data_IF_738626002270
#
_entry.id   IF_738626002270
#
_cell.length_a   1.000
_cell.length_b   1.000
_cell.length_c   1.000
_cell.angle_alpha   90.00
_cell.angle_beta   90.00
_cell.angle_gamma   90.00
#
_symmetry.space_group_name_H-M   'P 1'
#
loop_
_entity.id
_entity.type
_entity.pdbx_description
1 polymer ?
#
# COMPACT_ATOMS: atom_id res chain seq x y z
N UNK A 1 -14.22 -0.29 4.05
CA UNK A 1 -14.25 0.84 5.21
C UNK A 1 -12.72 0.74 5.42
N UNK A 2 -11.86 1.45 5.42
CA UNK A 2 -10.61 1.94 5.72
C UNK A 2 -10.23 3.09 4.79
N UNK A 3 -11.07 4.18 4.80
CA UNK A 3 -10.19 5.66 4.77
C UNK A 3 -9.47 6.33 5.94
N UNK A 4 -8.04 5.86 5.78
CA UNK A 4 -6.87 6.26 7.19
C UNK A 4 -6.00 6.67 6.14
N UNK A 5 -5.92 8.20 6.84
CA UNK A 5 -4.75 9.30 6.24
C UNK A 5 -3.48 8.75 7.30
N UNK A 6 -2.22 8.27 6.25
CA UNK A 6 -0.68 7.87 6.36
C UNK A 6 -0.02 8.61 7.61
N UNK A 7 0.77 8.72 8.46
CA UNK A 7 1.05 9.32 9.69
C UNK A 7 2.48 9.80 9.19
N UNK A 8 3.43 10.79 9.91
CA UNK A 8 4.43 11.11 9.48
C UNK A 8 5.30 10.71 10.26
N UNK A 9 6.73 10.44 9.79
CA UNK A 9 8.33 9.46 9.67
C UNK A 9 9.61 10.25 9.44
N UNK A 10 9.79 10.67 10.82
CA UNK A 10 11.04 11.78 10.26
C UNK A 10 12.07 10.38 10.53
N UNK A 11 12.92 10.28 8.79
CA UNK A 11 13.88 9.10 8.77
C UNK A 11 15.37 9.85 8.32
N UNK A 12 16.57 9.18 8.65
CA UNK A 12 17.74 10.39 8.54
C UNK A 12 17.56 11.79 8.59
N UNK A 13 16.74 12.46 9.42
CA UNK A 13 16.26 14.18 9.35
C UNK A 13 15.23 14.04 7.85
N UNK A 14 15.03 13.39 7.19
CA UNK A 14 14.24 13.74 5.63
C UNK A 14 12.98 13.39 6.33
N UNK A 15 11.63 14.21 6.22
CA UNK A 15 10.33 13.98 6.21
C UNK A 15 9.87 12.84 5.25
N UNK A 16 8.89 12.10 5.73
CA UNK A 16 8.16 10.90 5.02
C UNK A 16 6.79 11.02 5.24
N UNK A 17 6.28 10.27 4.18
CA UNK A 17 4.97 9.61 5.38
C UNK A 17 4.82 8.03 5.11
N UNK A 18 4.58 7.07 6.04
CA UNK A 18 4.10 5.72 6.70
C UNK A 18 2.70 5.55 6.39
N UNK A 19 2.97 3.97 5.54
CA UNK A 19 1.95 3.78 5.34
C UNK A 19 1.62 2.88 6.49
N UNK A 20 1.72 3.12 7.54
CA UNK A 20 1.63 2.48 9.15
C UNK A 20 0.95 3.69 10.25
N UNK A 21 0.16 2.94 10.54
CA UNK A 21 -0.26 3.74 12.07
C UNK A 21 0.17 3.00 13.49
N UNK A 22 1.30 3.13 13.95
CA UNK A 22 2.02 2.61 14.89
C UNK A 22 0.64 2.92 16.33
N UNK A 23 0.92 1.59 16.98
CA UNK A 23 -0.57 2.13 18.15
C UNK A 23 0.29 2.86 18.99
N UNK A 24 -1.18 3.90 19.73
CA UNK A 24 -0.58 4.86 21.05
C UNK A 24 -0.81 4.06 22.37
N UNK A 25 -0.33 4.13 23.23
CA UNK A 25 0.29 3.48 24.18
C UNK A 25 -0.90 4.32 24.84
N UNK A 26 -2.06 3.75 25.76
CA UNK A 26 -3.03 4.16 27.45
C UNK A 26 -2.10 4.84 28.34
N UNK A 27 -1.75 5.76 28.30
CA UNK A 27 -0.79 6.34 29.65
C UNK A 27 -0.52 7.83 29.51
N UNK A 28 -1.76 8.49 30.48
CA UNK A 28 -2.14 9.71 30.78
C UNK A 28 -0.62 10.79 30.89
N UNK A 29 0.57 10.00 31.10
CA UNK A 29 2.19 10.83 31.03
C UNK A 29 2.30 10.80 29.64
N UNK A 30 2.26 10.14 28.65
CA UNK A 30 2.72 10.29 27.15
C UNK A 30 1.28 11.23 26.83
N UNK A 31 0.25 10.69 26.94
CA UNK A 31 -0.65 10.98 25.70
C UNK A 31 -1.98 11.75 26.93
N UNK A 32 -2.60 12.38 26.19
CA UNK A 32 -4.27 13.22 26.65
C UNK A 32 -5.05 13.18 25.68
N UNK A 33 -6.24 13.31 25.92
CA UNK A 33 -7.32 13.40 24.88
C UNK A 33 -8.47 14.01 25.17
N UNK A 34 -8.34 15.27 24.41
CA UNK A 34 -9.20 16.39 23.74
C UNK A 34 -10.62 16.00 24.73
N UNK A 35 -11.12 16.59 25.35
CA UNK A 35 -13.01 16.51 25.30
C UNK A 35 -13.64 17.05 24.14
N UNK A 36 -14.92 16.76 23.85
CA UNK A 36 -15.44 17.34 22.92
C UNK A 36 -15.79 18.35 22.08
N UNK A 37 -15.90 19.61 23.48
CA UNK A 37 -15.46 20.37 23.30
C UNK A 37 -14.34 21.39 22.94
N UNK A 38 -13.14 21.06 23.26
CA UNK A 38 -11.72 21.23 23.09
C UNK A 38 -11.31 20.73 21.53
N UNK A 39 -12.20 19.69 21.06
CA UNK A 39 -11.62 18.92 19.97
C UNK A 39 -12.96 20.44 18.80
N UNK A 40 -13.56 20.42 19.09
CA UNK A 40 -14.34 21.63 18.77
C UNK A 40 -14.15 22.69 18.58
N UNK A 41 -13.75 23.19 19.12
CA UNK A 41 -12.58 24.16 19.53
C UNK A 41 -11.49 24.15 18.43
N UNK A 42 -10.77 23.13 18.27
CA UNK A 42 -9.30 22.75 17.40
C UNK A 42 -9.52 22.87 15.94
N UNK A 43 -10.78 21.87 15.44
CA UNK A 43 -11.30 22.12 13.95
C UNK A 43 -11.86 23.46 13.58
N UNK A 44 -12.80 23.84 14.63
CA UNK A 44 -12.27 25.70 14.51
C UNK A 44 -10.88 26.37 13.88
N UNK A 45 -10.14 26.33 14.36
CA UNK A 45 -8.57 26.78 14.38
C UNK A 45 -8.29 26.34 13.23
N UNK A 46 -8.18 24.88 12.96
CA UNK A 46 -7.75 24.78 11.63
C UNK A 46 -8.66 24.85 10.37
N UNK A 47 -9.70 25.24 10.05
CA UNK A 47 -10.17 25.57 9.36
C UNK A 47 -10.29 26.93 9.18
N UNK A 48 -10.08 27.89 10.34
CA UNK A 48 -9.67 29.16 10.02
C UNK A 48 -8.16 29.58 9.38
N UNK A 49 -7.55 28.69 9.69
CA UNK A 49 -6.01 28.24 9.05
C UNK A 49 -5.59 27.71 7.88
N UNK A 50 -6.82 27.25 7.38
CA UNK A 50 -6.71 26.71 6.31
C UNK A 50 -7.00 28.14 5.47
N UNK A 51 -8.34 28.55 5.41
CA UNK A 51 -8.95 29.85 4.53
C UNK A 51 -7.86 31.18 4.39
N UNK A 52 -7.12 31.03 5.91
CA UNK A 52 -6.15 32.16 5.79
C UNK A 52 -5.02 31.84 4.72
N UNK A 53 -4.71 30.29 4.45
CA UNK A 53 -3.59 30.03 3.35
C UNK A 53 -4.46 30.18 2.38
N UNK A 54 -5.34 29.68 1.87
CA UNK A 54 -6.41 29.28 0.78
C UNK A 54 -6.10 31.02 0.37
N UNK A 55 -6.53 32.44 0.92
CA UNK A 55 -7.00 33.79 0.91
C UNK A 55 -5.36 34.01 0.27
N UNK A 56 -4.45 33.77 0.49
CA UNK A 56 -2.53 33.96 0.23
C UNK A 56 -2.67 33.21 -1.05
N UNK A 57 -3.47 32.32 -1.86
CA UNK A 57 -2.99 31.85 -3.31
C UNK A 57 -2.65 30.44 -3.24
N UNK A 58 -2.82 29.94 -1.95
CA UNK A 58 -1.31 28.86 -1.44
C UNK A 58 -2.58 27.86 -1.79
N UNK A 59 -1.70 26.21 -2.44
CA UNK A 59 -2.78 25.52 -2.77
C UNK A 59 -2.50 24.36 -1.50
N UNK A 60 -2.86 24.81 -0.45
CA UNK A 60 -2.87 24.36 0.72
C UNK A 60 -4.25 22.69 0.42
N UNK A 61 -4.27 21.93 1.22
CA UNK A 61 -5.03 20.69 1.28
C UNK A 61 -5.72 20.98 2.66
N UNK A 62 -7.46 20.62 2.78
CA UNK A 62 -7.41 20.93 3.94
C UNK A 62 -7.09 19.19 5.03
N UNK A 63 -6.99 20.01 6.14
CA UNK A 63 -6.75 18.76 7.39
C UNK A 63 -7.63 17.77 7.49
N UNK A 64 -6.88 16.95 6.90
CA UNK A 64 -7.85 15.23 7.27
C UNK A 64 -8.56 14.70 8.36
N UNK A 65 -8.16 15.64 9.48
CA UNK A 65 -8.48 15.55 11.14
C UNK A 65 -9.97 15.95 11.23
N UNK A 66 -10.95 15.19 11.64
CA UNK A 66 -12.28 15.27 11.62
C UNK A 66 -12.69 14.87 10.50
N UNK A 67 -12.05 14.33 9.55
CA UNK A 67 -13.27 14.36 8.18
C UNK A 67 -13.02 12.57 8.18
N UNK A 68 -14.03 11.88 7.54
CA UNK A 68 -14.38 10.23 7.36
C UNK A 68 -12.98 9.76 6.46
N UNK A 69 -11.84 10.38 6.25
CA UNK A 69 -10.85 10.13 5.74
C UNK A 69 -9.71 9.86 6.72
N UNK A 70 -9.42 10.06 8.18
CA UNK A 70 -9.27 10.00 9.59
C UNK A 70 -10.13 9.61 10.91
N UNK A 71 -10.58 8.66 10.87
CA UNK A 71 -11.28 8.49 11.72
C UNK A 71 -10.74 8.47 13.39
N UNK A 72 -9.79 7.95 13.21
CA UNK A 72 -8.94 7.71 14.34
C UNK A 72 -8.95 9.46 14.82
N UNK A 73 -9.09 10.47 14.03
CA UNK A 73 -8.95 11.80 14.91
C UNK A 73 -7.74 12.62 14.83
N UNK A 74 -6.62 11.60 14.88
CA UNK A 74 -5.11 12.32 14.97
C UNK A 74 -3.81 12.08 13.74
N UNK A 75 -3.07 12.35 13.78
CA UNK A 75 -2.27 12.24 13.10
C UNK A 75 -0.84 12.06 13.86
N UNK A 76 0.04 10.92 13.87
CA UNK A 76 1.19 11.01 14.45
C UNK A 76 2.51 11.65 13.46
N UNK A 77 3.15 11.91 14.45
CA UNK A 77 4.75 12.19 13.54
C UNK A 77 5.64 11.61 14.64
N UNK A 78 5.97 10.47 14.24
CA UNK A 78 7.40 9.68 14.84
C UNK A 78 8.41 10.08 14.11
N UNK A 79 9.78 9.43 14.62
CA UNK A 79 11.55 9.93 14.45
C UNK A 79 11.71 8.54 14.37
N UNK A 80 12.83 8.20 13.96
CA UNK A 80 13.94 7.10 14.28
C UNK A 80 14.94 7.60 14.33
N UNK A 81 15.51 8.13 15.29
CA UNK A 81 17.19 8.62 15.60
C UNK A 81 17.82 7.50 16.52
N UNK A 82 19.05 7.22 16.27
CA UNK A 82 20.34 6.99 16.93
C UNK A 82 19.76 4.89 17.46
N UNK A 83 19.22 4.50 16.62
CA UNK A 83 18.63 2.81 16.22
C UNK A 83 17.13 3.27 17.48
N UNK A 84 16.50 4.12 18.07
CA UNK A 84 15.29 4.04 18.56
C UNK A 84 14.09 4.75 17.61
N UNK A 85 12.97 4.21 18.07
CA UNK A 85 11.56 4.74 17.63
C UNK A 85 10.92 5.93 18.36
N UNK A 86 10.77 6.85 17.96
CA UNK A 86 9.86 8.37 18.57
C UNK A 86 8.70 8.53 18.50
N UNK A 87 7.60 8.62 19.43
CA UNK A 87 6.67 9.34 19.69
C UNK A 87 7.07 10.95 19.31
N UNK A 88 7.20 12.08 18.36
CA UNK A 88 7.92 13.20 18.14
C UNK A 88 6.53 14.13 18.75
N UNK A 89 4.97 13.92 18.28
CA UNK A 89 4.32 15.07 17.66
C UNK A 89 2.66 14.00 17.50
N UNK A 90 1.83 14.71 18.06
CA UNK A 90 0.59 14.45 18.55
C UNK A 90 -0.80 15.62 17.82
N UNK A 91 -1.16 15.41 16.22
CA UNK A 91 -2.17 16.45 15.92
C UNK A 91 -3.75 16.02 16.10
N UNK A 92 -4.53 16.50 16.11
CA UNK A 92 -5.72 15.88 16.40
C UNK A 92 -6.63 15.72 17.74
N UNK A 93 -7.22 14.69 17.87
CA UNK A 93 -8.27 14.36 19.15
C UNK A 93 -6.99 13.99 20.06
N UNK A 94 -6.35 13.27 19.78
CA UNK A 94 -4.97 12.82 21.04
C UNK A 94 -3.79 14.23 20.60
N UNK A 95 -3.08 14.26 22.04
CA UNK A 95 -1.89 15.29 21.91
C UNK A 95 -0.98 14.57 22.39
N UNK A 96 0.40 14.62 22.68
CA UNK A 96 1.04 14.03 23.20
C UNK A 96 1.02 15.41 25.00
N UNK A 97 1.19 14.90 26.26
CA UNK A 97 1.49 15.75 27.06
C UNK A 97 2.93 15.86 27.54
N UNK A 98 3.99 15.21 27.60
CA UNK A 98 5.09 15.97 27.04
C UNK A 98 5.52 16.67 25.76
N UNK A 99 6.40 17.85 25.86
CA UNK A 99 7.05 18.66 25.04
C UNK A 99 7.97 18.02 23.98
N UNK A 100 9.05 16.73 24.64
CA UNK A 100 10.15 16.53 24.21
C UNK A 100 9.57 14.98 23.62
N UNK A 101 10.12 14.39 22.47
CA UNK A 101 10.21 13.08 21.60
C UNK A 101 10.15 11.78 22.76
N UNK A 102 8.58 11.40 22.93
CA UNK A 102 9.08 10.06 23.77
C UNK A 102 9.27 8.68 22.94
N UNK A 103 10.05 8.05 23.82
CA UNK A 103 10.97 6.35 23.00
C UNK A 103 10.06 5.98 23.11
N UNK A 104 9.71 5.18 21.72
CA UNK A 104 8.32 4.39 22.06
C UNK A 104 8.60 3.21 22.28
N UNK A 105 8.69 2.55 23.36
CA UNK A 105 9.05 1.39 24.00
C UNK A 105 8.36 0.07 24.00
N UNK A 106 6.81 0.81 23.95
CA UNK A 106 5.75 0.16 24.07
C UNK A 106 5.05 -0.71 22.58
N UNK A 107 6.67 -0.15 20.76
CA UNK A 107 5.77 -0.65 20.07
C UNK A 107 6.49 -1.70 19.51
N UNK A 108 6.42 -2.85 19.42
CA UNK A 108 6.77 -4.15 18.40
C UNK A 108 6.19 -4.23 16.98
N UNK A 109 7.32 -4.21 16.18
CA UNK A 109 6.71 -4.41 14.93
C UNK A 109 6.86 -3.91 13.38
N UNK A 110 6.45 -3.91 12.13
CA UNK A 110 7.32 -3.52 11.23
C UNK A 110 6.37 -2.35 10.60
N UNK A 111 7.21 -1.09 10.23
CA UNK A 111 7.01 0.36 9.76
C UNK A 111 7.20 -0.18 8.45
N UNK A 112 6.17 0.14 7.42
CA UNK A 112 6.22 1.03 5.78
C UNK A 112 6.35 1.63 5.46
N UNK A 113 7.48 2.10 4.76
CA UNK A 113 7.75 3.54 4.51
C UNK A 113 7.72 3.54 2.94
N UNK A 114 6.83 4.44 2.41
CA UNK A 114 6.98 4.24 0.48
C UNK A 114 8.14 5.34 0.42
N UNK A 115 8.99 5.22 -1.35
CA UNK A 115 9.32 5.33 -1.59
C UNK A 115 9.24 5.24 -3.26
N UNK A 116 9.88 6.39 -3.99
CA UNK A 116 9.39 6.50 -5.59
C UNK A 116 8.52 6.30 -6.19
N UNK A 117 8.20 6.96 -7.23
CA UNK A 117 6.47 7.45 -7.63
C UNK A 117 5.29 5.70 -7.30
N UNK A 118 4.39 6.19 -7.57
CA UNK A 118 2.75 6.04 -7.21
C UNK A 118 2.96 4.69 -8.11
N UNK A 119 3.15 3.65 -8.44
CA UNK A 119 2.97 2.39 -9.51
C UNK A 119 1.03 2.20 -9.15
N UNK A 120 0.50 2.30 -8.14
CA UNK A 120 -0.58 1.80 -8.15
C UNK A 120 -1.28 2.66 -6.94
N UNK A 121 -2.32 3.29 -7.45
CA UNK A 121 -3.32 4.21 -6.28
C UNK A 121 -4.29 3.38 -5.88
N UNK A 122 -4.22 2.95 -4.53
CA UNK A 122 -5.82 2.44 -3.89
C UNK A 122 -5.79 2.87 -2.52
N UNK A 123 -7.60 3.36 -2.60
CA UNK A 123 -7.93 4.34 -2.29
C UNK A 123 -7.10 5.30 -0.66
N UNK A 124 -7.13 6.45 -0.68
CA UNK A 124 -6.50 7.36 0.44
C UNK A 124 -5.14 6.81 1.19
N UNK A 125 -4.53 6.26 0.34
CA UNK A 125 -2.66 5.77 0.39
C UNK A 125 -2.08 4.71 1.46
N UNK A 126 -3.02 4.29 2.01
CA UNK A 126 -2.55 3.03 3.30
C UNK A 126 -2.15 1.81 2.07
N UNK A 127 -2.88 1.56 1.14
CA UNK A 127 -2.66 0.66 0.57
C UNK A 127 -2.32 0.87 -1.01
N UNK A 128 -1.60 2.15 -1.17
CA UNK A 128 -0.86 2.37 -2.31
C UNK A 128 0.03 1.52 -2.70
N UNK A 129 1.11 1.40 -3.84
CA UNK A 129 1.64 0.89 -4.09
C UNK A 129 2.64 1.91 -4.51
N UNK A 130 4.14 1.97 -4.07
CA UNK A 130 5.08 2.29 -4.63
C UNK A 130 5.91 2.22 -5.42
N UNK A 131 6.70 2.64 -6.26
CA UNK A 131 7.98 2.04 -6.66
C UNK A 131 8.72 1.23 -5.84
N UNK A 132 9.44 1.60 -4.84
CA UNK A 132 10.31 0.93 -3.16
C UNK A 132 9.27 1.21 -2.11
N UNK A 133 9.39 0.45 -1.20
CA UNK A 133 8.78 0.24 -0.09
C UNK A 133 10.18 -0.25 1.20
N UNK A 134 10.40 0.47 2.35
CA UNK A 134 11.31 0.54 3.26
C UNK A 134 10.21 -0.39 4.21
N UNK A 135 10.83 -1.70 4.67
CA UNK A 135 10.17 -2.24 5.82
C UNK A 135 11.55 -2.07 7.06
N UNK A 136 11.09 -1.04 7.95
CA UNK A 136 11.71 -0.99 9.23
C UNK A 136 10.96 -1.95 10.19
N UNK A 137 12.08 -2.85 10.69
CA UNK A 137 11.49 -3.62 12.11
C UNK A 137 12.01 -3.11 13.12
N UNK A 138 11.02 -3.21 14.06
CA UNK A 138 11.54 -2.61 15.59
C UNK A 138 10.66 -3.44 16.30
N UNK A 139 11.61 -3.55 17.53
CA UNK A 139 11.06 -4.37 18.74
C UNK A 139 11.52 -3.41 20.07
N UNK A 140 10.20 -3.25 20.79
CA UNK A 140 10.38 -2.24 22.25
C UNK A 140 10.84 -1.08 21.57
N UNK A 141 10.42 -0.39 20.81
CA UNK A 141 10.81 0.99 20.29
C UNK A 141 12.59 0.94 19.48
N UNK A 142 13.32 -0.48 19.78
CA UNK A 142 14.71 -0.47 18.78
C UNK A 142 14.28 -1.16 17.53
N UNK A 143 15.45 -0.32 16.84
CA UNK A 143 15.31 -0.68 15.35
C UNK A 143 15.94 -1.63 15.48
N UNK A 144 15.69 -3.10 14.87
CA UNK A 144 16.44 -4.28 14.11
C UNK A 144 17.30 -4.10 13.36
N UNK A 145 16.22 -4.13 11.95
CA UNK A 145 16.80 -3.93 10.59
C UNK A 145 15.95 -3.20 9.63
N UNK A 146 16.31 -2.87 8.19
CA UNK A 146 15.57 -2.48 7.30
C UNK A 146 16.09 -3.39 6.01
N UNK A 147 14.37 -4.08 5.64
CA UNK A 147 14.14 -4.35 4.16
C UNK A 147 14.18 -3.66 3.24
N UNK A 148 14.51 -3.59 2.08
CA UNK A 148 13.82 -2.61 1.04
C UNK A 148 13.51 -3.77 -0.25
N UNK A 149 11.85 -3.33 -0.65
CA UNK A 149 11.13 -4.05 -1.29
C UNK A 149 11.31 -3.23 -2.59
N UNK A 150 11.44 -3.95 -3.77
CA UNK A 150 11.55 -3.03 -5.04
C UNK A 150 9.80 -3.54 -5.98
N UNK A 151 9.05 -3.06 -5.96
CA UNK A 151 7.96 -3.53 -6.46
C UNK A 151 7.94 -2.70 -7.62
N UNK A 152 8.85 -2.57 -8.92
CA UNK A 152 8.76 -2.77 -9.72
C UNK A 152 9.12 -3.89 -10.15
N UNK A 153 9.74 -4.85 -9.82
CA UNK A 153 10.23 -6.11 -9.90
C UNK A 153 9.01 -7.08 -10.21
N UNK A 154 8.10 -7.03 -9.07
CA UNK A 154 6.84 -7.79 -8.96
C UNK A 154 6.15 -7.71 -10.19
N UNK A 155 5.88 -6.82 -10.70
CA UNK A 155 5.40 -6.46 -12.57
C UNK A 155 6.26 -7.36 -13.34
N UNK A 156 7.52 -6.91 -13.21
CA UNK A 156 8.41 -7.36 -14.32
C UNK A 156 8.74 -9.09 -13.88
N UNK A 157 8.44 -9.43 -12.73
CA UNK A 157 8.35 -11.31 -12.39
C UNK A 157 7.43 -11.21 -12.78
N UNK A 158 6.49 -11.53 -12.67
CA UNK A 158 5.11 -11.65 -13.40
C UNK A 158 5.12 -11.56 -15.15
N UNK A 159 5.66 -10.55 -15.70
CA UNK A 159 5.99 -10.75 -16.90
C UNK A 159 6.58 -11.52 -17.29
N UNK A 160 8.11 -11.74 -16.90
CA UNK A 160 9.16 -12.61 -16.93
C UNK A 160 8.94 -14.31 -16.96
N UNK A 161 8.05 -14.37 -16.27
CA UNK A 161 7.54 -15.65 -15.66
C UNK A 161 6.18 -15.81 -16.53
N UNK A 162 5.55 -14.98 -17.02
CA UNK A 162 4.66 -14.82 -18.10
C UNK A 162 4.90 -15.47 -19.34
N UNK A 163 6.29 -14.91 -20.31
CA UNK A 163 6.74 -14.93 -21.05
C UNK A 163 7.56 -16.34 -21.59
N UNK A 164 8.02 -16.99 -19.95
CA UNK A 164 8.68 -18.36 -20.08
C UNK A 164 7.24 -19.43 -20.07
N UNK A 165 6.52 -19.09 -19.10
CA UNK A 165 5.38 -20.47 -19.46
C UNK A 165 4.79 -20.62 -21.01
N UNK A 166 4.28 -19.61 -21.56
CA UNK A 166 3.89 -19.37 -22.76
C UNK A 166 4.89 -19.18 -24.01
N UNK A 167 6.42 -19.49 -23.23
CA UNK A 167 7.39 -20.05 -24.84
C UNK A 167 7.29 -21.70 -24.31
N UNK A 168 7.34 -21.86 -23.18
CA UNK A 168 7.57 -23.25 -22.82
C UNK A 168 5.77 -24.11 -23.61
N UNK A 169 5.11 -23.37 -23.47
CA UNK A 169 3.57 -24.15 -24.06
C UNK A 169 3.27 -24.03 -25.20
N UNK A 170 4.86 -23.51 -26.22
CA UNK A 170 4.98 -23.53 -27.38
C UNK A 170 4.17 -22.52 -27.80
N UNK A 171 3.69 -21.31 -27.28
CA UNK A 171 2.12 -20.30 -28.02
C UNK A 171 2.83 -19.13 -28.46
N UNK A 172 2.34 -18.40 -29.63
CA UNK A 172 2.48 -17.51 -30.32
C UNK A 172 3.28 -15.93 -29.54
N UNK A 173 4.09 -15.39 -30.30
CA UNK A 173 4.06 -14.03 -29.73
C UNK A 173 2.76 -13.04 -29.40
N UNK A 174 1.92 -13.32 -30.08
CA UNK A 174 0.50 -12.66 -29.55
C UNK A 174 0.16 -12.86 -28.12
N UNK A 175 0.37 -14.42 -28.15
CA UNK A 175 -0.20 -15.29 -26.80
C UNK A 175 0.55 -14.58 -25.72
N UNK A 176 2.09 -14.63 -26.35
CA UNK A 176 2.81 -14.01 -25.27
C UNK A 176 2.71 -12.55 -24.96
N UNK A 177 2.18 -11.80 -25.94
CA UNK A 177 2.14 -10.41 -25.84
C UNK A 177 0.60 -9.68 -24.88
N UNK A 178 -0.08 -10.72 -25.81
CA UNK A 178 -1.64 -10.96 -24.73
C UNK A 178 -1.70 -10.75 -23.37
N UNK A 179 -0.70 -11.94 -22.64
CA UNK A 179 -0.56 -12.52 -20.97
C UNK A 179 -0.10 -11.24 -20.66
N UNK A 180 1.52 -10.74 -21.36
CA UNK A 180 1.91 -9.33 -20.18
C UNK A 180 0.86 -8.58 -20.50
N UNK A 181 -0.33 -8.44 -21.14
CA UNK A 181 -1.01 -7.00 -21.04
C UNK A 181 -2.32 -7.30 -19.81
N UNK A 182 -2.61 -8.76 -20.25
CA UNK A 182 -3.60 -9.20 -19.16
C UNK A 182 -3.08 -8.51 -17.45
N UNK A 183 -1.69 -9.27 -17.21
CA UNK A 183 -0.64 -8.62 -15.83
C UNK A 183 -0.75 -7.37 -15.40
N UNK A 184 -0.52 -6.42 -16.88
CA UNK A 184 -0.23 -4.85 -16.58
C UNK A 184 -2.04 -4.63 -16.19
N UNK A 185 -2.98 -5.08 -16.52
CA UNK A 185 -4.11 -4.64 -16.25
C UNK A 185 -4.12 -5.05 -14.78
N UNK A 186 -4.20 -6.36 -14.81
CA UNK A 186 -4.58 -6.76 -13.10
C UNK A 186 -3.63 -6.03 -12.43
N UNK A 187 -2.06 -5.86 -12.56
CA UNK A 187 -1.79 -4.57 -11.38
C UNK A 187 -2.09 -3.19 -11.67
N UNK A 188 -2.83 -2.79 -12.95
CA UNK A 188 -3.02 -1.17 -13.01
C UNK A 188 -4.47 -1.18 -11.88
N UNK A 189 -5.45 -2.47 -11.58
CA UNK A 189 -6.24 -2.45 -10.68
C UNK A 189 -5.91 -3.65 -9.20
N UNK A 190 -4.87 -4.10 -8.80
CA UNK A 190 -4.34 -4.24 -7.96
C UNK A 190 -4.79 -5.52 -7.25
N UNK A 191 -4.70 -6.51 -8.51
CA UNK A 191 -4.84 -7.96 -8.36
C UNK A 191 -3.66 -8.73 -7.95
N UNK A 192 -2.54 -7.89 -8.28
CA UNK A 192 -1.32 -8.48 -8.32
C UNK A 192 -0.49 -8.33 -6.91
N UNK A 193 -1.51 -7.93 -5.98
CA UNK A 193 -0.64 -7.15 -4.47
C UNK A 193 -0.61 -8.55 -3.55
N UNK A 194 0.41 -8.90 -3.21
CA UNK A 194 0.43 -10.23 -1.95
C UNK A 194 0.17 -11.54 -2.30
N UNK A 195 0.18 -11.56 -3.94
CA UNK A 195 -0.11 -12.74 -4.94
C UNK A 195 1.64 -13.55 -5.16
N UNK A 196 1.96 -14.81 -5.49
CA UNK A 196 2.38 -15.48 -5.79
C UNK A 196 2.52 -15.14 -7.20
N UNK A 197 3.79 -14.89 -8.27
CA UNK A 197 3.80 -14.33 -8.96
C UNK A 197 3.52 -15.58 -10.40
N UNK A 198 3.97 -16.56 -9.70
CA UNK A 198 4.10 -17.71 -10.37
C UNK A 198 2.16 -18.06 -11.22
N UNK A 199 1.26 -18.33 -9.79
CA UNK A 199 -0.10 -17.72 -10.35
C UNK A 199 -0.74 -17.35 -11.16
N UNK A 200 -0.35 -15.89 -10.69
CA UNK A 200 -1.08 -15.06 -11.67
C UNK A 200 -0.54 -15.07 -13.07
N UNK A 201 0.72 -15.70 -13.35
CA UNK A 201 1.13 -15.35 -14.42
C UNK A 201 0.41 -16.25 -15.43
N UNK A 202 0.73 -17.57 -14.67
CA UNK A 202 0.18 -18.48 -15.01
C UNK A 202 -1.45 -18.56 -15.85
N UNK A 203 -2.27 -17.72 -14.64
CA UNK A 203 -3.60 -17.61 -14.98
C UNK A 203 -3.57 -16.57 -16.15
N UNK A 204 -2.84 -15.46 -16.09
CA UNK A 204 -2.99 -14.35 -17.35
C UNK A 204 -2.53 -15.48 -18.42
N UNK A 205 -1.56 -16.39 -18.45
CA UNK A 205 -1.14 -17.15 -19.90
C UNK A 205 -2.20 -18.36 -20.04
N UNK A 206 -2.78 -18.65 -19.28
CA UNK A 206 -4.33 -19.45 -19.83
C UNK A 206 -5.14 -18.69 -20.40
N UNK A 207 -5.52 -17.82 -19.88
CA UNK A 207 -6.68 -16.51 -19.98
C UNK A 207 -5.96 -16.30 -21.51
N UNK A 208 -4.53 -15.47 -21.61
CA UNK A 208 -4.45 -15.35 -23.39
C UNK A 208 -4.93 -16.39 -24.52
N UNK A 209 -4.43 -17.29 -24.11
CA UNK A 209 -4.33 -18.70 -24.42
C UNK A 209 -5.78 -19.09 -25.17
N UNK A 210 -6.50 -18.81 -23.99
CA UNK A 210 -8.32 -19.57 -24.54
C UNK A 210 -8.57 -18.37 -25.41
N UNK A 211 -8.44 -16.68 -25.17
CA UNK A 211 -8.69 -15.80 -26.13
C UNK A 211 -8.38 -15.46 -27.85
N UNK A 212 -6.96 -16.27 -27.97
CA UNK A 212 -6.38 -15.98 -28.79
C UNK A 212 -7.04 -17.65 -29.97
N UNK A 213 -7.75 -18.56 -29.48
CA UNK A 213 -7.86 -19.78 -30.18
C UNK A 213 -6.65 -20.77 -29.75
N UNK A 214 -5.82 -20.45 -28.67
CA UNK A 214 -4.41 -21.04 -29.12
C UNK A 214 -4.77 -21.92 -27.32
N UNK A 215 -5.61 -23.04 -27.39
CA UNK A 215 -6.05 -23.40 -25.67
C UNK A 215 -5.18 -23.68 -25.50
N UNK A 216 -4.95 -24.02 -24.27
CA UNK A 216 -4.07 -24.88 -23.09
C UNK A 216 -4.82 -25.47 -21.56
N UNK A 217 -4.26 -26.63 -21.66
CA UNK A 217 -5.38 -26.92 -20.17
C UNK A 217 -4.65 -26.24 -19.11
N UNK A 218 -5.66 -26.10 -18.28
CA UNK A 218 -4.81 -25.73 -17.06
C UNK A 218 -3.91 -26.72 -16.35
N UNK A 219 -3.90 -27.43 -16.56
CA UNK A 219 -2.92 -28.69 -15.74
C UNK A 219 -1.56 -28.30 -16.51
N UNK A 220 -1.46 -28.56 -17.76
CA UNK A 220 -0.37 -28.09 -18.79
C UNK A 220 0.64 -27.22 -17.98
N UNK A 221 -0.68 -26.28 -18.13
CA UNK A 221 -0.13 -24.67 -17.32
C UNK A 221 0.70 -24.76 -15.67
N UNK A 222 -0.11 -25.46 -15.22
CA UNK A 222 0.09 -25.77 -13.57
C UNK A 222 1.22 -26.18 -13.48
N UNK A 223 1.77 -27.39 -14.60
CA UNK A 223 3.28 -28.11 -14.37
C UNK A 223 4.07 -27.49 -15.06
N UNK A 224 3.89 -26.18 -15.51
CA UNK A 224 5.70 -25.52 -16.91
C UNK A 224 5.31 -24.36 -15.80
N UNK A 225 4.58 -23.97 -14.70
CA UNK A 225 4.47 -22.79 -13.90
C UNK A 225 4.74 -23.15 -12.24
N UNK A 226 4.71 -24.78 -12.40
CA UNK A 226 4.63 -25.40 -10.59
C UNK A 226 4.38 -24.69 -10.04
N UNK A 227 3.01 -24.64 -9.76
CA UNK A 227 2.10 -24.09 -9.18
C UNK A 227 0.77 -25.22 -9.15
N UNK A 228 -0.43 -25.59 -8.36
CA UNK A 228 -1.34 -26.09 -8.62
C UNK A 228 -2.30 -25.49 -9.12
N UNK A 229 -3.23 -26.59 -9.77
CA UNK A 229 -4.56 -26.03 -10.90
C UNK A 229 -5.72 -25.09 -10.00
N UNK A 230 -5.56 -25.63 -8.73
CA UNK A 230 -6.63 -24.57 -8.17
C UNK A 230 -5.67 -23.06 -7.89
N UNK A 231 -4.49 -23.15 -7.81
CA UNK A 231 -4.04 -21.94 -7.73
C UNK A 231 -4.54 -20.92 -9.14
N UNK A 232 -4.19 -21.58 -10.40
CA UNK A 232 -4.83 -21.33 -11.34
C UNK A 232 -5.72 -20.88 -11.58
N UNK A 233 -7.09 -21.78 -11.11
CA UNK A 233 -8.31 -21.50 -11.35
C UNK A 233 -8.69 -20.61 -10.36
N UNK A 234 -8.07 -20.24 -9.54
CA UNK A 234 -8.92 -18.85 -8.16
C UNK A 234 -8.42 -18.02 -9.08
N UNK A 235 -7.02 -17.70 -9.58
CA UNK A 235 -6.23 -16.81 -10.36
C UNK A 235 -7.34 -16.38 -11.28
N UNK A 236 -7.25 -17.44 -12.09
CA UNK A 236 -8.48 -17.21 -13.34
C UNK A 236 -9.65 -16.14 -13.13
N UNK A 237 -10.43 -16.74 -12.19
CA UNK A 237 -11.55 -16.16 -11.97
C UNK A 237 -11.96 -14.94 -11.37
N UNK A 238 -10.40 -14.26 -10.50
CA UNK A 238 -10.58 -12.90 -10.06
C UNK A 238 -9.71 -11.83 -11.35
N UNK A 239 -8.92 -12.76 -12.34
CA UNK A 239 -9.04 -11.96 -13.41
C UNK A 239 -9.67 -11.81 -14.33
N UNK A 240 -10.72 -12.86 -14.42
CA UNK A 240 -11.78 -13.06 -15.38
C UNK A 240 -12.78 -11.53 -14.74
N UNK A 241 -13.35 -11.66 -13.82
CA UNK A 241 -14.01 -11.10 -12.99
C UNK A 241 -13.18 -9.10 -13.16
N UNK A 242 -12.18 -8.94 -13.08
CA UNK A 242 -11.76 -8.01 -13.47
C UNK A 242 -11.40 -7.81 -14.58
N UNK A 243 -11.47 -8.53 -15.81
CA UNK A 243 -11.46 -8.05 -17.68
C UNK A 243 -13.03 -7.74 -18.02
N UNK A 244 -14.21 -8.16 -17.04
CA UNK A 244 -15.64 -7.97 -17.73
C UNK A 244 -15.66 -7.07 -16.92
N UNK A 245 -15.35 -6.20 -15.93
CA UNK A 245 -15.24 -5.14 -14.75
C UNK A 245 -14.81 -3.64 -15.86
N UNK A 246 -13.52 -4.34 -16.78
CA UNK A 246 -12.29 -3.20 -17.56
C UNK A 246 -13.28 -3.16 -18.70
N UNK A 247 -14.01 -4.66 -19.39
CA UNK A 247 -14.30 -4.28 -20.82
C UNK A 247 -15.99 -4.96 -20.86
N UNK A 248 -16.34 -3.56 -21.23
CA UNK A 248 -18.23 -4.05 -20.94
C UNK A 248 -18.43 -5.15 -22.37
N UNK A 249 -18.20 -6.52 -22.12
CA UNK A 249 -18.19 -7.61 -23.25
C UNK A 249 -18.58 -8.60 -22.57
N UNK A 250 -18.99 -9.44 -22.77
CA UNK A 250 -19.73 -10.83 -21.97
C UNK A 250 -18.64 -11.90 -22.76
N UNK A 251 -17.69 -12.48 -21.97
CA UNK A 251 -16.95 -13.53 -22.00
C UNK A 251 -17.72 -14.98 -22.31
#
# INVERSE_FOLDING_TARGET
>A
MTAQTPEKLILNGKRRLMQSCPPLIDDPNIITVLSREEFKEFKKELHDEYKKKLRKGSQTIPSPIGSTACWRNYIGTWEIKDGKFYLKDLEGRMRMTKKEPVHATWFSGVLKVPEGKVLQYVHLGFETLYEKEIHITIENGIVMGQTIIDNRRSIEGYKVKSRKIAHELGLSEKAQFKAVKIIEEASNNGLTSGRNPAGVAAAAVYIASVLLGERKTQRDVAEIAGVSEITIRNSYKELTELLETSINVQL
#
